data_IF_796242933910
#
_entry.id   IF_796242933910
#
_cell.length_a   1.000
_cell.length_b   1.000
_cell.length_c   1.000
_cell.angle_alpha   90.00
_cell.angle_beta   90.00
_cell.angle_gamma   90.00
#
_symmetry.space_group_name_H-M   'P 1'
#
loop_
_entity.id
_entity.type
_entity.pdbx_description
1 polymer ?
#
# COMPACT_ATOMS: atom_id res chain seq x y z
N UNK A 1 -31.64 -65.47 -39.95
CA UNK A 1 -31.08 -64.31 -40.22
C UNK A 1 -30.40 -63.92 -38.76
N UNK A 2 -29.34 -63.24 -39.74
CA UNK A 2 -28.35 -63.21 -38.58
C UNK A 2 -28.21 -62.05 -37.28
N UNK A 3 -27.72 -62.44 -35.87
CA UNK A 3 -27.40 -61.80 -35.29
C UNK A 3 -26.09 -60.83 -35.27
N UNK A 4 -26.47 -60.04 -35.50
CA UNK A 4 -25.47 -58.98 -35.17
C UNK A 4 -24.82 -58.94 -33.74
N UNK A 5 -23.32 -59.49 -33.92
CA UNK A 5 -22.51 -59.12 -32.65
C UNK A 5 -21.77 -58.34 -32.88
N UNK A 6 -21.65 -57.18 -31.77
CA UNK A 6 -21.30 -55.85 -31.94
C UNK A 6 -19.66 -56.57 -31.44
N UNK A 7 -18.54 -55.72 -32.63
CA UNK A 7 -17.16 -55.94 -31.69
C UNK A 7 -16.89 -55.95 -31.13
N UNK A 8 -15.97 -56.70 -30.18
CA UNK A 8 -14.93 -56.24 -29.09
C UNK A 8 -14.26 -55.46 -28.57
N UNK A 9 -14.35 -54.16 -27.88
CA UNK A 9 -13.23 -53.46 -27.96
C UNK A 9 -12.39 -53.56 -27.65
N UNK A 10 -10.93 -53.58 -27.99
CA UNK A 10 -9.66 -53.96 -27.60
C UNK A 10 -9.12 -53.09 -26.38
N UNK A 11 -8.67 -54.63 -25.36
CA UNK A 11 -8.11 -53.74 -24.36
C UNK A 11 -7.16 -52.78 -24.23
N UNK A 12 -7.26 -51.70 -23.30
CA UNK A 12 -6.63 -50.61 -23.40
C UNK A 12 -5.37 -51.30 -22.81
N UNK A 13 -4.25 -50.93 -24.05
CA UNK A 13 -2.65 -51.04 -23.05
C UNK A 13 -2.52 -50.26 -22.12
N UNK A 14 -2.32 -51.18 -20.96
CA UNK A 14 -1.27 -50.36 -19.66
C UNK A 14 -0.22 -50.07 -20.18
N UNK A 15 0.65 -48.76 -20.14
CA UNK A 15 2.32 -48.88 -20.30
C UNK A 15 2.58 -48.09 -19.42
N UNK A 16 3.32 -48.20 -18.76
CA UNK A 16 4.33 -47.41 -17.94
C UNK A 16 3.96 -46.39 -16.84
N UNK A 17 4.02 -46.86 -15.83
CA UNK A 17 4.45 -45.96 -14.85
C UNK A 17 5.95 -45.22 -15.04
N UNK A 18 6.00 -43.80 -14.93
CA UNK A 18 7.85 -43.90 -14.73
C UNK A 18 7.77 -43.79 -13.20
N UNK A 19 9.27 -44.48 -12.81
CA UNK A 19 9.86 -44.62 -11.94
C UNK A 19 10.15 -43.87 -10.86
N UNK A 20 10.12 -44.13 -9.57
CA UNK A 20 10.01 -43.22 -8.56
C UNK A 20 11.43 -43.00 -8.65
N UNK A 21 11.52 -41.52 -8.82
CA UNK A 21 12.58 -40.20 -8.46
C UNK A 21 12.59 -40.63 -7.49
N UNK A 22 13.55 -40.24 -6.74
CA UNK A 22 13.86 -39.96 -5.11
C UNK A 22 13.64 -38.44 -4.61
N UNK A 23 12.83 -38.19 -4.30
CA UNK A 23 12.64 -37.01 -3.07
C UNK A 23 13.93 -36.81 -2.26
N UNK A 24 14.36 -36.16 -2.76
CA UNK A 24 15.50 -34.81 -2.11
C UNK A 24 14.66 -34.88 -0.82
N UNK A 25 15.41 -35.25 0.18
CA UNK A 25 15.12 -34.31 1.51
C UNK A 25 15.53 -33.07 1.39
N UNK A 26 14.77 -32.44 1.61
CA UNK A 26 14.71 -30.92 1.88
C UNK A 26 16.40 -30.44 3.11
N UNK A 27 16.90 -29.89 3.07
CA UNK A 27 18.32 -30.21 4.54
C UNK A 27 17.42 -29.36 5.39
N UNK A 28 17.10 -29.86 6.71
CA UNK A 28 16.03 -29.14 7.97
C UNK A 28 16.71 -27.53 7.80
N UNK A 29 16.14 -26.63 7.85
CA UNK A 29 16.59 -25.12 8.21
C UNK A 29 17.06 -25.51 9.41
N UNK A 30 18.37 -25.09 9.78
CA UNK A 30 18.91 -25.14 10.76
C UNK A 30 19.23 -23.33 11.30
N UNK A 31 18.37 -23.14 11.88
CA UNK A 31 17.98 -21.82 12.49
C UNK A 31 19.15 -21.08 13.25
N UNK A 32 20.14 -21.54 13.51
CA UNK A 32 21.44 -21.20 14.20
C UNK A 32 22.64 -21.04 13.11
N UNK A 33 22.63 -20.79 11.39
CA UNK A 33 23.43 -20.34 10.99
C UNK A 33 22.99 -19.27 9.97
N UNK A 34 21.72 -18.29 10.57
CA UNK A 34 22.09 -17.01 10.19
C UNK A 34 22.72 -16.17 10.25
N UNK A 35 23.35 -15.47 9.56
CA UNK A 35 24.34 -14.21 9.53
C UNK A 35 23.22 -13.47 10.03
N UNK A 36 23.52 -13.09 11.20
CA UNK A 36 22.23 -11.83 11.64
C UNK A 36 22.19 -10.42 11.08
N UNK A 37 21.57 -10.48 9.90
CA UNK A 37 21.73 -8.55 9.25
C UNK A 37 21.39 -7.90 10.71
N UNK A 38 22.28 -7.30 10.71
CA UNK A 38 21.06 -5.92 11.82
C UNK A 38 20.87 -4.70 10.73
N UNK A 39 19.81 -3.91 11.58
CA UNK A 39 18.93 -3.25 10.91
C UNK A 39 19.54 -2.30 10.61
N UNK A 40 21.08 -1.86 10.83
CA UNK A 40 22.13 -1.30 10.22
C UNK A 40 22.55 -1.66 8.87
N UNK A 41 22.65 -2.55 8.53
CA UNK A 41 23.47 -3.01 7.49
C UNK A 41 21.85 -2.68 5.95
N UNK A 42 20.76 -2.85 6.63
CA UNK A 42 19.90 -2.27 5.38
C UNK A 42 19.69 -1.15 5.17
N UNK A 43 20.50 -0.34 5.62
CA UNK A 43 20.65 1.43 5.32
C UNK A 43 21.89 1.02 5.33
N UNK A 44 22.77 0.46 4.67
CA UNK A 44 23.90 0.50 4.76
C UNK A 44 25.23 1.46 4.96
N UNK A 45 25.12 1.75 6.00
CA UNK A 45 25.88 2.63 6.85
C UNK A 45 27.19 1.56 7.42
N UNK A 46 28.43 2.31 6.82
CA UNK A 46 29.61 2.19 6.98
C UNK A 46 30.36 1.73 8.51
N UNK A 47 31.43 1.26 8.45
CA UNK A 47 31.69 1.06 10.01
C UNK A 47 31.98 2.05 10.67
N UNK A 48 32.31 3.23 9.78
CA UNK A 48 32.74 4.80 10.47
C UNK A 48 31.45 5.09 11.33
N UNK A 49 30.58 5.34 10.14
CA UNK A 49 29.01 5.97 11.26
C UNK A 49 28.55 4.98 12.18
N UNK A 50 29.27 3.61 12.46
CA UNK A 50 28.32 2.91 13.56
C UNK A 50 28.96 3.29 15.08
N UNK A 51 29.94 4.47 15.14
CA UNK A 51 30.60 4.68 16.64
C UNK A 51 29.86 6.01 16.86
N UNK A 52 29.52 5.97 18.27
CA UNK A 52 28.87 7.15 18.74
C UNK A 52 29.99 7.94 19.72
N UNK A 53 31.43 7.50 19.56
CA UNK A 53 32.36 8.18 20.04
C UNK A 53 33.38 9.27 19.04
N UNK A 54 33.33 10.73 18.60
CA UNK A 54 34.28 11.42 18.13
C UNK A 54 35.49 11.40 18.14
N UNK A 55 36.42 10.78 17.77
CA UNK A 55 37.63 10.89 17.67
C UNK A 55 38.27 11.91 17.39
N UNK A 56 39.35 13.13 18.89
CA UNK A 56 40.08 13.75 18.99
C UNK A 56 41.03 13.86 17.65
N UNK A 57 40.38 15.19 16.86
CA UNK A 57 41.64 15.48 15.82
C UNK A 57 43.42 14.50 15.93
N UNK A 58 43.28 14.08 15.05
CA UNK A 58 45.15 13.93 14.33
C UNK A 58 45.65 13.03 13.41
N UNK A 59 45.52 14.24 12.10
CA UNK A 59 46.40 14.40 11.18
C UNK A 59 46.83 13.08 10.81
N UNK A 60 46.82 12.09 9.57
CA UNK A 60 48.28 11.21 9.45
C UNK A 60 47.63 10.63 8.49
N UNK A 61 47.66 10.69 7.03
CA UNK A 61 47.38 10.31 5.57
C UNK A 61 48.15 9.27 5.57
N UNK A 62 47.80 7.53 5.61
CA UNK A 62 48.20 6.74 4.92
C UNK A 62 47.62 5.88 3.95
N UNK A 63 48.02 5.24 2.92
CA UNK A 63 47.56 4.96 2.00
C UNK A 63 47.84 3.58 1.88
N UNK A 64 46.16 3.01 1.79
CA UNK A 64 46.09 1.06 1.17
C UNK A 64 46.67 0.72 -0.07
N UNK A 65 47.90 -0.29 0.36
CA UNK A 65 48.62 -1.75 -0.07
C UNK A 65 46.78 -2.42 -0.24
N UNK A 66 47.34 -3.20 -1.62
CA UNK A 66 46.39 -4.14 -2.24
C UNK A 66 47.34 -5.15 -2.56
N UNK A 67 46.90 -6.55 -1.66
CA UNK A 67 48.04 -7.47 -1.12
C UNK A 67 48.30 -8.65 -3.00
N UNK A 68 49.45 -9.27 -3.24
CA UNK A 68 49.58 -10.08 -3.98
C UNK A 68 49.88 -11.66 -3.38
N UNK A 69 49.58 -12.48 -4.00
CA UNK A 69 49.47 -14.25 -3.39
C UNK A 69 50.89 -14.87 -3.26
N UNK A 70 51.42 -15.64 -2.53
CA UNK A 70 52.61 -16.53 -1.73
C UNK A 70 53.09 -17.52 -3.46
N UNK A 71 54.14 -17.63 -2.71
CA UNK A 71 55.24 -19.02 -2.69
C UNK A 71 57.14 -18.54 -2.96
N UNK A 72 57.75 -19.11 -2.35
CA UNK A 72 57.76 -20.36 -1.76
C UNK A 72 59.46 -20.11 -1.39
N UNK A 73 59.62 -20.23 0.27
CA UNK A 73 61.05 -20.33 0.88
C UNK A 73 62.28 -21.09 -0.03
N UNK A 74 63.03 -20.74 0.42
CA UNK A 74 64.89 -20.86 0.33
C UNK A 74 65.57 -20.36 0.82
N UNK A 75 66.01 -21.53 2.06
CA UNK A 75 66.99 -20.49 3.01
C UNK A 75 68.59 -20.71 3.23
N UNK A 76 68.88 -19.57 3.54
CA UNK A 76 70.70 -19.01 4.25
C UNK A 76 71.41 -18.19 3.37
N UNK A 77 71.39 -16.95 4.36
CA UNK A 77 72.76 -16.59 4.91
C UNK A 77 74.08 -16.40 3.65
N UNK A 78 74.19 -15.18 4.21
CA UNK A 78 75.66 -13.71 4.77
C UNK A 78 76.37 -13.61 3.35
N UNK A 79 76.21 -12.56 3.01
CA UNK A 79 77.08 -11.13 3.08
C UNK A 79 78.41 -10.95 2.49
N UNK A 80 78.38 -10.21 1.60
CA UNK A 80 79.10 -8.92 1.12
C UNK A 80 78.47 -8.39 -0.33
N UNK A 81 78.34 -7.50 -0.52
CA UNK A 81 78.30 -6.03 -0.95
C UNK A 81 79.38 -5.79 -2.22
N UNK A 82 78.25 -6.01 -3.51
CA UNK A 82 79.22 -6.01 -5.04
C UNK A 82 78.97 -4.81 -5.52
N UNK A 83 80.13 -4.25 -6.37
CA UNK A 83 80.40 -3.50 -7.47
C UNK A 83 79.21 -3.24 -7.93
N UNK A 84 78.98 -1.69 -8.28
CA UNK A 84 77.84 -1.01 -9.08
C UNK A 84 77.99 -1.31 -10.31
N UNK A 85 77.23 -2.35 -10.67
CA UNK A 85 76.02 -1.99 -12.19
C UNK A 85 75.81 -1.31 -12.72
N UNK A 86 75.78 -0.96 -14.04
CA UNK A 86 75.37 0.13 -14.74
C UNK A 86 74.09 0.50 -14.91
N UNK A 87 73.67 1.18 -14.51
CA UNK A 87 72.05 2.23 -14.53
C UNK A 87 71.26 1.89 -15.34
N UNK A 88 70.24 1.39 -14.93
CA UNK A 88 69.15 1.42 -16.49
C UNK A 88 68.95 2.77 -17.37
N UNK A 89 68.94 2.54 -18.76
CA UNK A 89 68.46 3.74 -19.20
C UNK A 89 67.56 4.55 -18.95
N UNK A 90 66.60 4.04 -17.89
CA UNK A 90 65.02 4.41 -17.52
C UNK A 90 65.41 5.39 -15.96
N UNK A 91 66.40 4.82 -15.31
CA UNK A 91 66.56 5.31 -14.22
C UNK A 91 67.70 6.67 -14.59
N UNK A 92 68.41 6.35 -15.75
CA UNK A 92 68.99 7.91 -15.99
C UNK A 92 67.83 8.97 -16.72
N UNK A 93 67.02 8.60 -16.96
CA UNK A 93 66.34 9.63 -18.18
C UNK A 93 65.55 10.25 -16.43
N UNK A 94 64.76 9.16 -15.74
CA UNK A 94 64.20 9.49 -14.44
C UNK A 94 64.93 11.05 -13.55
N UNK A 95 66.47 10.58 -13.76
CA UNK A 95 67.11 11.28 -12.39
C UNK A 95 67.65 12.46 -13.68
N UNK A 96 67.64 12.58 -14.44
CA UNK A 96 67.51 13.51 -15.93
C UNK A 96 66.66 14.39 -15.79
N UNK A 97 65.15 14.28 -15.75
CA UNK A 97 63.80 14.88 -15.56
C UNK A 97 64.12 15.58 -14.37
N UNK A 98 64.46 14.67 -13.06
CA UNK A 98 64.47 15.64 -11.71
C UNK A 98 65.48 16.64 -11.51
N UNK A 99 66.79 16.37 -12.71
CA UNK A 99 67.72 17.38 -12.59
C UNK A 99 67.12 17.98 -12.82
N UNK A 100 66.56 18.06 -14.43
CA UNK A 100 65.62 19.47 -15.28
C UNK A 100 65.05 20.42 -14.04
N UNK A 101 64.29 19.36 -13.36
CA UNK A 101 63.46 20.07 -12.57
C UNK A 101 63.69 20.88 -11.27
N UNK A 102 65.23 20.36 -10.72
CA UNK A 102 65.46 21.35 -9.63
C UNK A 102 66.36 22.28 -10.65
N UNK A 103 66.97 22.39 -11.65
CA UNK A 103 67.34 23.36 -12.56
C UNK A 103 66.30 24.52 -12.85
N UNK A 104 65.51 24.07 -13.61
CA UNK A 104 64.05 24.76 -13.61
C UNK A 104 63.66 26.11 -12.25
N UNK A 105 63.50 24.82 -10.91
CA UNK A 105 63.27 25.55 -9.76
C UNK A 105 64.56 26.46 -9.33
N UNK A 106 65.50 25.97 -9.48
CA UNK A 106 66.37 27.04 -9.17
C UNK A 106 66.51 28.34 -10.13
N UNK A 107 66.31 28.11 -11.47
CA UNK A 107 66.18 29.13 -12.63
C UNK A 107 65.02 30.35 -12.33
N UNK A 108 63.70 29.66 -11.63
CA UNK A 108 62.89 29.96 -11.11
C UNK A 108 62.80 30.83 -9.86
N UNK A 109 63.86 30.34 -9.17
CA UNK A 109 64.08 31.13 -8.03
C UNK A 109 65.45 32.44 -7.77
N UNK A 110 65.79 32.44 -9.40
CA UNK A 110 66.97 33.14 -9.92
C UNK A 110 66.42 34.51 -10.56
N UNK A 111 65.30 34.41 -11.01
CA UNK A 111 64.79 35.34 -11.65
C UNK A 111 63.51 36.16 -10.96
N UNK A 112 64.10 36.29 -9.82
CA UNK A 112 63.94 37.50 -8.82
C UNK A 112 64.46 38.04 -8.14
N UNK A 113 65.66 39.00 -8.78
CA UNK A 113 66.09 39.90 -7.90
C UNK A 113 66.12 41.17 -9.51
N UNK A 114 65.22 42.01 -9.16
CA UNK A 114 65.58 44.01 -9.59
C UNK A 114 64.25 44.20 -8.79
N UNK A 115 64.39 45.41 -8.73
CA UNK A 115 63.02 46.16 -7.74
C UNK A 115 62.47 46.88 -8.69
N UNK A 116 60.78 47.06 -7.92
CA UNK A 116 59.44 47.20 -8.06
C UNK A 116 58.49 46.62 -8.79
N UNK A 117 57.08 47.08 -7.70
CA UNK A 117 56.69 47.72 -7.36
C UNK A 117 56.02 46.58 -5.76
N UNK A 118 55.71 46.71 -4.40
CA UNK A 118 54.39 46.19 -3.52
C UNK A 118 53.13 46.83 -4.55
N UNK A 119 52.46 45.22 -5.15
CA UNK A 119 51.13 44.98 -5.16
C UNK A 119 50.51 44.24 -4.70
N UNK A 120 49.45 44.20 -3.51
CA UNK A 120 49.48 43.71 -2.64
C UNK A 120 48.76 42.51 -2.07
N UNK A 121 49.28 41.44 -3.13
CA UNK A 121 48.63 40.27 -2.52
C UNK A 121 47.76 39.74 -1.05
N UNK A 122 48.19 40.46 -0.21
CA UNK A 122 47.29 40.35 1.06
C UNK A 122 46.20 40.91 1.08
N UNK A 123 46.14 42.16 0.98
CA UNK A 123 44.65 42.84 0.55
C UNK A 123 43.92 41.85 0.04
N UNK A 124 43.75 41.21 -1.70
CA UNK A 124 42.98 40.61 -2.03
C UNK A 124 42.18 39.85 -1.25
N UNK A 125 43.07 38.76 -0.18
CA UNK A 125 42.56 37.60 0.72
C UNK A 125 42.18 38.25 1.64
N UNK A 126 42.29 39.43 2.13
CA UNK A 126 41.66 40.00 3.16
C UNK A 126 40.20 40.99 2.61
N UNK A 127 39.96 40.95 1.22
CA UNK A 127 38.79 41.26 0.98
C UNK A 127 38.20 40.38 0.84
N UNK A 128 38.71 39.34 0.06
CA UNK A 128 37.69 37.97 -0.37
C UNK A 128 36.94 37.45 1.22
N UNK A 129 37.76 37.07 2.39
CA UNK A 129 37.36 36.94 3.22
C UNK A 129 35.88 37.68 3.81
N UNK A 130 35.48 39.09 3.60
CA UNK A 130 34.02 40.01 4.22
C UNK A 130 33.62 40.11 3.21
N UNK A 131 33.84 39.85 1.88
CA UNK A 131 33.33 39.18 0.76
C UNK A 131 32.26 37.81 0.96
N UNK A 132 33.34 36.60 1.20
CA UNK A 132 32.57 36.01 1.75
C UNK A 132 31.60 35.80 2.83
N UNK A 133 32.01 36.28 4.37
CA UNK A 133 31.27 36.53 4.64
C UNK A 133 29.49 37.40 4.57
N UNK A 134 29.98 38.33 3.24
CA UNK A 134 29.18 39.17 2.79
C UNK A 134 28.04 38.01 2.28
N UNK A 135 28.34 37.52 1.38
CA UNK A 135 27.78 36.06 0.78
C UNK A 135 26.75 35.41 1.37
N UNK A 136 27.68 35.25 2.36
CA UNK A 136 26.96 33.91 3.21
C UNK A 136 25.87 35.06 4.37
N UNK A 137 26.49 36.09 4.72
CA UNK A 137 25.39 36.79 5.23
C UNK A 137 23.85 37.67 4.97
N UNK A 138 24.05 37.25 3.46
CA UNK A 138 23.04 37.71 2.16
C UNK A 138 22.28 36.25 2.12
N UNK A 139 23.19 35.20 2.24
CA UNK A 139 22.54 34.07 2.22
C UNK A 139 21.41 33.39 3.29
N UNK A 140 22.08 33.64 4.60
CA UNK A 140 21.61 33.15 5.64
C UNK A 140 20.15 34.25 5.44
N UNK A 141 20.41 35.71 5.05
CA UNK A 141 19.21 36.55 4.68
C UNK A 141 18.07 35.81 3.99
N UNK A 142 18.28 35.36 2.79
CA UNK A 142 17.77 34.80 1.93
C UNK A 142 16.88 33.54 2.06
N UNK A 143 17.84 32.75 2.95
CA UNK A 143 17.07 31.47 3.87
C UNK A 143 16.30 31.87 5.20
N UNK A 144 15.92 32.50 5.11
CA UNK A 144 15.05 33.11 6.87
C UNK A 144 13.57 32.48 6.05
N UNK A 145 12.30 32.08 6.69
CA UNK A 145 11.56 31.67 6.76
C UNK A 145 10.76 33.00 6.59
N UNK A 146 9.99 33.72 4.92
CA UNK A 146 9.12 34.78 4.68
C UNK A 146 7.81 34.01 4.75
N UNK A 147 6.56 35.07 5.60
CA UNK A 147 5.22 35.08 5.39
C UNK A 147 4.81 34.53 3.48
N UNK A 148 4.19 33.67 3.26
CA UNK A 148 3.67 33.36 2.23
C UNK A 148 2.90 34.41 1.56
N UNK A 149 2.47 34.29 -0.03
CA UNK A 149 1.76 35.57 -0.37
C UNK A 149 0.69 34.78 -0.77
N UNK A 150 -0.58 34.51 0.38
CA UNK A 150 -1.42 33.76 -0.60
C UNK A 150 -2.72 34.52 -1.52
N UNK A 151 -2.47 33.91 -2.77
CA UNK A 151 -3.40 34.69 -4.11
C UNK A 151 -5.14 35.29 -3.36
N UNK A 152 -5.25 35.83 -3.54
CA UNK A 152 -6.59 36.60 -3.56
C UNK A 152 -7.72 35.60 -3.65
N UNK A 153 -7.57 34.49 -4.30
CA UNK A 153 -8.15 33.05 -4.88
C UNK A 153 -8.49 31.76 -3.18
N UNK A 154 -7.35 32.49 -2.52
CA UNK A 154 -7.19 31.69 -0.87
C UNK A 154 -6.23 30.87 -1.58
N UNK A 155 -5.45 29.91 -0.65
CA UNK A 155 -4.82 28.79 -0.88
C UNK A 155 -5.36 27.75 -1.67
N UNK A 156 -4.81 27.03 -2.74
CA UNK A 156 -5.40 26.04 -3.27
C UNK A 156 -5.34 24.39 -2.55
N UNK A 157 -6.52 23.75 -2.65
CA UNK A 157 -6.71 23.50 -1.82
C UNK A 157 -5.98 21.62 -1.30
N UNK A 158 -4.81 21.91 -2.73
CA UNK A 158 -4.11 20.81 -2.84
C UNK A 158 -2.64 21.04 -2.04
N UNK A 159 -2.60 22.54 -1.47
CA UNK A 159 -1.43 22.71 -0.97
C UNK A 159 -1.28 22.16 1.08
N UNK A 160 -0.48 20.82 0.66
CA UNK A 160 -0.30 20.41 2.39
C UNK A 160 1.02 20.64 2.57
N UNK A 161 1.18 20.81 4.26
CA UNK A 161 2.37 20.94 4.83
C UNK A 161 3.61 20.47 4.30
N UNK A 162 4.93 20.74 3.53
CA UNK A 162 5.42 20.62 2.88
C UNK A 162 5.23 20.45 1.54
N UNK A 163 4.49 20.97 1.39
CA UNK A 163 4.08 21.23 -0.42
C UNK A 163 5.23 22.48 -1.01
N UNK A 164 6.27 22.11 -2.62
CA UNK A 164 6.56 22.66 -2.85
C UNK A 164 6.46 23.80 -3.63
N UNK A 165 6.45 25.07 -3.49
CA UNK A 165 5.52 26.25 -4.42
C UNK A 165 7.17 27.27 -4.72
N UNK A 166 6.37 27.97 -5.72
CA UNK A 166 7.10 29.36 -6.03
C UNK A 166 6.67 30.41 -5.19
N UNK A 167 7.88 31.40 -5.39
CA UNK A 167 7.50 32.78 -4.28
C UNK A 167 7.91 33.67 -5.93
N UNK A 168 6.97 34.75 -5.71
CA UNK A 168 6.92 36.08 -6.61
C UNK A 168 8.14 36.03 -7.22
N UNK A 169 9.25 35.72 -6.70
CA UNK A 169 11.02 36.58 -6.92
C UNK A 169 11.08 34.87 -7.84
N UNK A 170 10.36 34.04 -8.42
CA UNK A 170 10.94 32.87 -8.83
C UNK A 170 11.30 32.14 -7.80
N UNK A 171 11.66 31.90 -6.52
CA UNK A 171 12.72 31.20 -5.98
C UNK A 171 11.74 30.29 -5.26
N UNK A 172 12.40 29.04 -5.02
CA UNK A 172 11.30 27.26 -4.86
C UNK A 172 11.58 27.15 -3.56
N UNK A 173 10.59 26.88 -2.49
CA UNK A 173 10.75 26.58 -1.42
C UNK A 173 9.75 25.09 -0.46
N UNK A 174 9.53 25.14 0.02
CA UNK A 174 8.17 24.62 0.66
C UNK A 174 7.43 25.18 1.87
N UNK A 175 6.24 24.96 1.94
CA UNK A 175 5.60 25.30 2.94
C UNK A 175 5.54 24.90 4.25
N UNK A 176 5.45 25.24 5.22
CA UNK A 176 5.38 25.04 7.03
C UNK A 176 4.02 25.86 7.14
N UNK A 177 3.36 25.29 8.67
CA UNK A 177 2.73 25.95 9.43
C UNK A 177 1.33 26.72 8.89
N UNK A 178 0.58 25.37 8.12
CA UNK A 178 -0.54 25.76 6.93
C UNK A 178 -1.73 26.43 7.87
N UNK A 179 -1.77 25.76 9.20
CA UNK A 179 -2.85 25.56 10.11
C UNK A 179 -2.52 26.62 11.07
N UNK A 180 -1.51 27.41 10.81
CA UNK A 180 -1.07 28.79 11.61
C UNK A 180 -2.12 29.99 10.93
N UNK A 181 -1.92 31.52 11.46
CA UNK A 181 -1.94 32.76 11.16
C UNK A 181 -1.71 33.15 9.58
N UNK A 182 -0.82 32.49 9.20
CA UNK A 182 -0.10 32.76 7.71
C UNK A 182 0.51 31.19 7.64
N UNK A 183 0.75 30.66 6.39
CA UNK A 183 1.53 29.80 5.99
C UNK A 183 3.12 30.34 5.66
N UNK A 184 4.27 29.67 6.39
CA UNK A 184 5.32 29.90 6.09
C UNK A 184 6.06 29.33 4.68
N UNK A 185 6.73 30.34 4.27
CA UNK A 185 7.49 30.25 3.08
C UNK A 185 9.06 29.61 3.53
N UNK A 186 9.39 28.26 3.34
CA UNK A 186 10.88 28.42 3.86
C UNK A 186 11.68 27.84 2.14
N UNK A 187 12.59 28.69 1.81
CA UNK A 187 13.71 29.09 0.54
C UNK A 187 14.07 27.61 0.52
N UNK A 188 14.58 27.01 -0.03
CA UNK A 188 15.67 25.76 -1.01
C UNK A 188 16.26 26.45 -1.72
N UNK A 189 18.06 25.89 -1.23
CA UNK A 189 19.01 26.21 -2.22
C UNK A 189 19.10 25.25 -3.27
N UNK A 190 18.56 25.56 -4.56
CA UNK A 190 18.54 24.59 -5.61
C UNK A 190 20.01 24.78 -6.61
N UNK A 191 20.31 23.93 -7.26
CA UNK A 191 21.11 24.57 -8.70
C UNK A 191 20.13 25.15 -9.37
N UNK A 192 20.39 25.85 -10.61
CA UNK A 192 19.94 26.43 -11.55
C UNK A 192 19.16 25.22 -12.35
N UNK A 193 19.63 24.33 -12.34
CA UNK A 193 18.89 22.97 -13.21
C UNK A 193 17.73 22.37 -12.53
N UNK A 194 18.25 22.62 -11.33
CA UNK A 194 17.23 21.70 -10.04
C UNK A 194 15.83 22.86 -10.02
N UNK A 195 15.86 23.74 -10.10
CA UNK A 195 15.26 25.13 -9.71
C UNK A 195 14.47 25.20 -10.87
N UNK A 196 14.63 25.08 -11.86
CA UNK A 196 13.53 24.85 -13.13
C UNK A 196 13.15 23.80 -13.17
N UNK A 197 13.79 22.44 -12.88
CA UNK A 197 12.97 21.55 -12.56
C UNK A 197 11.99 20.77 -12.15
N UNK A 198 12.01 22.00 -10.63
CA UNK A 198 11.18 22.10 -9.76
C UNK A 198 10.23 23.22 -9.88
N UNK A 199 10.54 23.91 -10.61
CA UNK A 199 9.46 24.99 -11.54
C UNK A 199 8.40 24.33 -12.44
N UNK A 200 8.54 23.73 -13.62
CA UNK A 200 8.02 22.76 -14.48
C UNK A 200 7.25 21.83 -13.74
N UNK A 201 7.80 21.15 -12.61
CA UNK A 201 6.97 20.02 -11.96
C UNK A 201 5.68 20.98 -10.70
N UNK A 202 5.85 21.86 -10.44
CA UNK A 202 5.07 22.78 -9.84
C UNK A 202 4.21 23.05 -10.63
N UNK A 203 4.29 23.43 -11.69
CA UNK A 203 3.53 23.76 -13.01
C UNK A 203 2.00 22.73 -13.37
N UNK A 204 3.28 21.72 -13.97
CA UNK A 204 2.55 20.21 -13.59
C UNK A 204 1.18 20.07 -13.21
N UNK A 205 1.65 19.83 -11.22
CA UNK A 205 1.46 19.58 -10.26
C UNK A 205 -0.34 20.43 -10.14
N UNK A 206 0.00 21.87 -10.38
CA UNK A 206 -0.97 22.71 -10.02
C UNK A 206 -2.03 22.81 -11.17
N UNK A 207 -1.31 22.12 -12.37
CA UNK A 207 -2.29 22.44 -13.58
C UNK A 207 -3.16 21.06 -13.83
N UNK A 208 -2.92 20.14 -13.21
CA UNK A 208 -3.21 18.52 -12.65
C UNK A 208 -4.40 18.62 -11.81
N UNK A 209 -4.16 19.40 -10.69
CA UNK A 209 -4.96 19.05 -9.86
C UNK A 209 -6.36 20.39 -10.36
N UNK A 210 -5.88 22.09 -10.57
CA UNK A 210 -6.74 23.00 -11.23
C UNK A 210 -7.82 22.08 -12.35
N UNK A 211 -6.93 21.22 -13.21
CA UNK A 211 -7.87 20.08 -14.04
C UNK A 211 -8.81 19.00 -13.13
N UNK A 212 -7.96 18.55 -12.74
CA UNK A 212 -9.15 17.65 -11.83
C UNK A 212 -10.68 18.18 -10.81
N UNK A 213 -9.97 19.32 -10.07
CA UNK A 213 -11.09 19.91 -9.07
C UNK A 213 -12.17 20.15 -10.14
N UNK A 214 -11.62 21.14 -11.27
CA UNK A 214 -12.59 21.69 -12.46
C UNK A 214 -13.86 20.31 -12.87
N UNK A 215 -13.24 19.39 -13.61
CA UNK A 215 -14.18 18.58 -13.90
C UNK A 215 -14.32 17.62 -12.70
N UNK A 216 -14.29 17.63 -11.47
CA UNK A 216 -15.09 16.98 -10.17
C UNK A 216 -16.20 18.16 -10.10
N UNK A 217 -16.00 19.11 -10.27
CA UNK A 217 -16.80 20.46 -9.57
C UNK A 217 -17.98 20.40 -10.61
N UNK A 218 -17.38 20.27 -12.10
CA UNK A 218 -18.35 21.07 -13.05
C UNK A 218 -18.95 19.77 -13.57
N UNK A 219 -18.28 18.66 -13.42
CA UNK A 219 -19.00 17.56 -14.07
C UNK A 219 -19.08 17.45 -15.69
N UNK A 220 -18.10 18.24 -16.03
CA UNK A 220 -18.04 18.62 -18.05
C UNK A 220 -16.60 18.44 -18.14
N UNK A 221 -15.89 17.71 -19.11
CA UNK A 221 -14.52 17.77 -19.75
C UNK A 221 -13.99 18.79 -20.36
N UNK A 222 -12.91 19.26 -19.60
CA UNK A 222 -12.17 20.38 -19.84
C UNK A 222 -10.88 20.02 -21.09
N UNK A 223 -11.18 19.88 -22.21
CA UNK A 223 -10.26 20.03 -23.33
C UNK A 223 -8.87 21.29 -22.97
N UNK A 224 -9.40 22.01 -22.88
CA UNK A 224 -7.95 23.65 -22.77
C UNK A 224 -7.28 23.55 -21.83
N UNK A 225 -7.57 22.71 -20.30
CA UNK A 225 -6.08 22.35 -19.69
C UNK A 225 -5.91 20.90 -19.66
N UNK A 226 -6.79 20.10 -20.44
CA UNK A 226 -6.04 18.60 -20.96
C UNK A 226 -4.80 19.07 -21.98
N UNK A 227 -4.85 20.21 -22.86
CA UNK A 227 -4.17 20.24 -23.57
C UNK A 227 -3.12 21.24 -23.27
N UNK A 228 -3.18 21.72 -22.18
CA UNK A 228 -2.04 22.34 -21.61
C UNK A 228 -1.13 21.26 -20.46
N UNK A 229 -1.78 20.98 -19.67
CA UNK A 229 -1.36 19.35 -19.50
C UNK A 229 -0.36 18.43 -19.59
N UNK A 230 -0.69 18.18 -21.09
CA UNK A 230 0.16 17.47 -22.07
C UNK A 230 0.98 17.96 -22.69
N UNK A 231 0.83 19.57 -22.44
CA UNK A 231 2.19 20.33 -22.95
C UNK A 231 3.03 20.39 -22.51
N UNK A 232 2.87 20.83 -20.90
CA UNK A 232 3.64 20.51 -19.87
C UNK A 232 4.51 19.16 -19.46
N UNK A 233 4.01 18.65 -19.79
CA UNK A 233 4.58 17.37 -19.63
C UNK A 233 5.24 16.71 -20.51
N UNK A 234 4.93 17.10 -21.83
CA UNK A 234 5.68 16.33 -23.00
C UNK A 234 6.85 17.79 -23.11
N UNK A 235 6.67 18.82 -22.54
CA UNK A 235 8.00 19.87 -22.23
C UNK A 235 8.62 19.31 -21.47
N UNK A 236 8.40 18.96 -20.14
CA UNK A 236 8.98 18.50 -18.97
C UNK A 236 10.08 16.90 -19.14
N UNK A 237 9.70 15.75 -20.00
CA UNK A 237 9.84 14.70 -20.71
C UNK A 237 11.14 15.27 -21.90
N UNK A 238 10.80 16.08 -22.55
CA UNK A 238 11.91 16.67 -23.50
C UNK A 238 13.14 17.09 -22.53
N UNK A 239 12.87 17.13 -21.59
CA UNK A 239 14.14 18.63 -21.08
C UNK A 239 14.88 17.72 -19.95
N UNK A 240 14.21 16.53 -18.96
CA UNK A 240 14.25 15.63 -17.67
C UNK A 240 13.71 14.27 -17.89
N UNK A 241 13.39 13.99 -18.71
CA UNK A 241 13.25 12.74 -18.94
C UNK A 241 11.60 12.54 -18.51
N UNK A 242 11.57 10.85 -18.24
CA UNK A 242 10.51 10.39 -17.17
C UNK A 242 10.41 11.11 -15.92
N UNK A 243 8.57 11.11 -15.51
CA UNK A 243 8.19 11.90 -14.19
C UNK A 243 9.11 11.03 -13.19
N UNK A 244 9.12 9.53 -13.02
CA UNK A 244 9.36 8.54 -12.53
C UNK A 244 11.06 8.26 -12.86
N UNK A 245 11.90 8.46 -13.57
CA UNK A 245 13.17 8.29 -13.42
C UNK A 245 13.51 8.67 -12.19
N UNK A 246 14.63 7.77 -11.90
CA UNK A 246 15.34 8.45 -10.55
C UNK A 246 16.29 9.19 -10.27
N UNK A 247 16.61 9.79 -11.38
CA UNK A 247 17.28 10.92 -11.26
C UNK A 247 15.89 12.39 -11.06
N UNK A 248 14.42 12.03 -11.15
CA UNK A 248 13.16 13.07 -11.12
C UNK A 248 12.71 12.76 -9.36
N UNK A 249 12.67 11.04 -9.37
CA UNK A 249 12.32 10.96 -7.97
C UNK A 249 12.24 11.65 -6.51
N UNK A 250 13.44 12.13 -6.51
CA UNK A 250 13.92 12.67 -5.37
C UNK A 250 13.36 13.69 -4.87
N UNK A 251 13.40 14.40 -6.22
CA UNK A 251 12.92 16.16 -5.93
C UNK A 251 11.22 16.07 -6.27
N UNK A 252 10.36 15.13 -6.70
CA UNK A 252 9.27 15.04 -6.50
C UNK A 252 8.67 14.55 -5.15
N UNK A 253 9.25 13.36 -4.36
CA UNK A 253 9.20 12.86 -3.27
C UNK A 253 9.46 13.98 -1.85
N UNK A 254 10.40 14.94 -2.25
CA UNK A 254 10.01 16.06 -0.97
C UNK A 254 9.12 16.88 -1.09
N UNK A 255 8.10 16.81 -2.34
CA UNK A 255 6.85 17.66 -2.24
C UNK A 255 5.80 16.41 -1.55
N UNK A 256 5.08 17.20 -0.53
CA UNK A 256 3.83 16.59 0.00
C UNK A 256 3.08 15.76 -0.81
N UNK A 257 2.46 16.60 -1.93
CA UNK A 257 1.50 16.02 -3.09
C UNK A 257 2.42 15.15 -4.27
N UNK A 258 3.81 14.45 -4.19
CA UNK A 258 4.43 14.50 -5.49
C UNK A 258 4.28 13.07 -5.90
N UNK A 259 3.72 12.02 -5.24
CA UNK A 259 3.11 10.60 -4.94
C UNK A 259 2.14 10.62 -5.85
N UNK A 260 0.84 12.01 -6.02
CA UNK A 260 -0.50 11.96 -6.93
C UNK A 260 0.13 12.09 -7.79
N UNK A 261 1.59 13.21 -8.23
CA UNK A 261 1.66 13.19 -9.99
C UNK A 261 2.83 12.26 -10.32
N UNK A 262 3.28 11.42 -9.99
CA UNK A 262 4.09 10.46 -10.29
C UNK A 262 3.16 9.62 -10.51
N UNK A 263 2.01 9.30 -10.61
CA UNK A 263 1.07 8.57 -10.88
C UNK A 263 0.35 8.69 -11.98
N UNK A 264 0.76 9.77 -12.77
CA UNK A 264 0.78 10.38 -14.14
C UNK A 264 0.93 9.77 -15.47
N UNK A 265 2.27 8.71 -14.65
CA UNK A 265 2.58 7.54 -15.28
C UNK A 265 2.54 6.02 -14.86
N UNK A 266 2.02 5.83 -15.62
CA UNK A 266 1.81 4.06 -15.57
C UNK A 266 2.71 3.29 -16.47
N UNK A 267 3.37 1.97 -15.39
CA UNK A 267 4.39 1.15 -16.07
C UNK A 267 3.51 0.09 -16.60
N UNK A 268 3.71 0.03 -17.89
CA UNK A 268 3.09 -1.54 -18.56
C UNK A 268 4.09 -2.02 -19.60
N UNK A 269 4.09 -3.52 -19.16
CA UNK A 269 5.52 -4.26 -19.98
C UNK A 269 6.75 -3.44 -19.50
N UNK A 270 7.04 -2.62 -18.11
CA UNK A 270 8.59 -2.17 -18.11
C UNK A 270 8.72 -0.96 -19.38
N UNK A 271 7.41 0.00 -19.85
CA UNK A 271 7.19 1.02 -20.34
C UNK A 271 6.32 1.76 -19.95
N UNK A 272 6.88 3.33 -19.59
CA UNK A 272 6.16 4.39 -18.72
C UNK A 272 5.18 5.03 -19.86
N UNK A 273 3.69 4.48 -19.63
CA UNK A 273 2.55 5.15 -20.47
C UNK A 273 1.85 5.99 -19.76
N UNK A 274 1.58 6.95 -20.48
CA UNK A 274 0.45 8.33 -19.91
C UNK A 274 -0.54 8.10 -19.50
N UNK A 275 -0.66 8.55 -18.11
CA UNK A 275 -2.12 8.50 -17.30
C UNK A 275 -3.16 8.71 -18.03
N UNK A 276 -5.04 7.92 -17.65
CA UNK A 276 -6.11 8.46 -18.85
C UNK A 276 -6.42 9.87 -18.30
N UNK A 277 -6.03 10.47 -17.71
CA UNK A 277 -6.30 11.99 -17.44
C UNK A 277 -5.75 13.07 -18.88
N UNK A 278 -5.17 12.13 -19.16
CA UNK A 278 -4.21 13.01 -20.17
C UNK A 278 -4.87 12.95 -22.04
N UNK A 279 -6.21 11.70 -21.46
CA UNK A 279 -7.25 11.58 -22.91
C UNK A 279 -8.39 11.59 -22.39
N UNK A 280 -8.62 11.37 -21.60
CA UNK A 280 -10.06 11.37 -21.07
C UNK A 280 -10.42 11.74 -19.45
N UNK A 281 -11.77 12.73 -19.08
CA UNK A 281 -12.06 13.27 -17.35
C UNK A 281 -11.70 12.00 -16.88
N UNK A 282 -11.24 11.71 -15.72
CA UNK A 282 -10.96 10.88 -14.35
C UNK A 282 -11.78 11.06 -12.82
N UNK A 283 -11.88 12.79 -13.32
CA UNK A 283 -12.97 12.93 -12.14
C UNK A 283 -14.29 12.46 -12.19
N UNK A 284 -15.20 12.13 -13.04
CA UNK A 284 -16.69 12.15 -13.11
C UNK A 284 -16.52 10.53 -14.40
N UNK A 285 -17.42 9.54 -14.10
CA UNK A 285 -18.04 8.81 -15.02
C UNK A 285 -18.87 9.35 -16.58
N UNK A 286 -17.77 9.23 -17.61
CA UNK A 286 -18.48 9.87 -18.44
C UNK A 286 -19.38 8.85 -19.34
N UNK A 287 -19.63 7.85 -18.57
CA UNK A 287 -19.98 6.80 -19.33
C UNK A 287 -21.65 6.90 -18.24
N UNK A 288 -22.13 7.53 -18.20
CA UNK A 288 -23.35 7.19 -17.05
C UNK A 288 -24.47 6.86 -17.91
N UNK A 289 -25.22 5.77 -18.09
CA UNK A 289 -25.93 5.28 -18.69
C UNK A 289 -27.31 6.03 -18.72
N UNK A 290 -27.35 6.94 -19.68
CA UNK A 290 -28.68 7.35 -20.36
C UNK A 290 -29.89 7.53 -20.45
N UNK A 291 -29.88 6.09 -20.98
CA UNK A 291 -31.51 5.81 -21.41
C UNK A 291 -31.44 4.13 -21.22
N UNK A 292 -32.43 3.44 -20.63
CA UNK A 292 -32.73 1.86 -20.69
C UNK A 292 -33.96 1.66 -21.41
N UNK A 293 -33.73 0.55 -21.92
CA UNK A 293 -34.88 0.18 -22.81
C UNK A 293 -36.35 -0.66 -21.62
N UNK A 294 -35.68 -1.15 -20.98
CA UNK A 294 -36.45 -2.33 -20.23
C UNK A 294 -36.65 -1.98 -18.78
N UNK A 295 -37.38 -1.75 -17.87
CA UNK A 295 -37.21 -2.04 -16.44
C UNK A 295 -36.23 -2.58 -16.13
N UNK A 296 -36.04 -4.16 -16.39
CA UNK A 296 -34.68 -4.89 -16.04
C UNK A 296 -33.47 -3.99 -16.33
N UNK A 297 -33.05 -3.56 -17.42
CA UNK A 297 -31.96 -2.79 -17.78
C UNK A 297 -31.78 -1.38 -16.71
N UNK A 298 -32.86 -0.91 -16.57
CA UNK A 298 -32.92 0.26 -15.64
C UNK A 298 -32.59 -0.26 -14.47
N UNK A 299 -33.05 -1.46 -13.89
CA UNK A 299 -32.75 -2.06 -12.49
C UNK A 299 -31.28 -2.47 -12.56
N UNK A 300 -31.20 -2.75 -13.31
CA UNK A 300 -29.29 -3.35 -13.44
C UNK A 300 -28.79 -1.63 -13.30
N UNK A 301 -28.82 -1.03 -13.91
CA UNK A 301 -28.12 0.48 -13.99
C UNK A 301 -28.11 0.83 -12.77
N UNK A 302 -29.56 0.98 -11.85
CA UNK A 302 -29.90 1.01 -10.83
C UNK A 302 -28.53 0.59 -9.82
N UNK A 303 -29.01 -0.63 -9.45
CA UNK A 303 -27.81 -1.99 -8.82
C UNK A 303 -26.43 -0.96 -9.16
N UNK A 304 -26.11 -1.26 -10.03
CA UNK A 304 -24.06 -0.75 -10.66
C UNK A 304 -24.03 0.30 -10.11
N UNK A 305 -25.19 1.78 -10.21
CA UNK A 305 -24.59 3.12 -9.97
C UNK A 305 -25.03 3.51 -7.94
N UNK A 306 -25.70 3.02 -7.54
CA UNK A 306 -26.24 3.35 -6.01
C UNK A 306 -25.83 2.02 -5.87
N UNK A 307 -25.93 0.56 -5.74
CA UNK A 307 -25.99 -0.86 -5.03
C UNK A 307 -27.40 -0.79 -4.37
N UNK A 308 -28.10 -0.24 -4.36
CA UNK A 308 -30.03 -0.40 -4.23
C UNK A 308 -30.62 0.21 -5.28
N UNK A 309 -32.02 -0.50 -5.45
CA UNK A 309 -32.72 -0.51 -6.10
C UNK A 309 -33.38 1.33 -5.83
N UNK A 310 -33.55 2.35 -6.92
CA UNK A 310 -33.56 3.66 -6.38
C UNK A 310 -34.44 3.84 -8.00
N UNK A 311 -35.96 4.01 -7.47
CA UNK A 311 -37.46 4.06 -8.59
C UNK A 311 -36.96 5.16 -9.37
N UNK A 312 -36.95 6.44 -8.58
CA UNK A 312 -36.42 8.01 -9.27
C UNK A 312 -35.52 7.51 -10.20
N UNK A 313 -34.30 7.15 -10.11
CA UNK A 313 -33.24 6.84 -11.28
C UNK A 313 -33.89 6.22 -12.16
N UNK A 314 -34.60 5.33 -12.16
CA UNK A 314 -34.49 4.31 -12.77
C UNK A 314 -36.29 5.13 -13.94
N UNK A 315 -37.13 5.71 -13.39
CA UNK A 315 -37.96 6.45 -13.73
C UNK A 315 -37.32 7.92 -15.08
N UNK A 316 -36.03 8.16 -14.50
CA UNK A 316 -35.10 8.59 -15.34
C UNK A 316 -34.71 8.56 -17.03
N UNK A 317 -34.44 7.15 -16.16
CA UNK A 317 -33.37 6.29 -17.63
C UNK A 317 -34.68 5.84 -18.58
N UNK A 318 -35.39 5.60 -17.96
CA UNK A 318 -36.64 4.79 -18.97
C UNK A 318 -38.34 5.85 -19.65
N UNK A 319 -37.93 6.74 -18.80
CA UNK A 319 -39.09 7.62 -18.97
C UNK A 319 -40.34 7.53 -18.44
N UNK A 320 -40.49 6.11 -17.66
CA UNK A 320 -41.65 5.63 -17.44
C UNK A 320 -42.05 5.94 -15.67
N UNK A 321 -43.51 5.98 -15.45
CA UNK A 321 -43.86 6.21 -13.99
C UNK A 321 -43.39 5.02 -13.16
N UNK A 322 -42.83 5.33 -11.87
CA UNK A 322 -42.99 4.61 -10.87
C UNK A 322 -43.60 3.00 -10.97
N UNK A 323 -44.94 3.31 -10.81
CA UNK A 323 -45.69 2.11 -10.82
C UNK A 323 -45.52 1.18 -12.10
N UNK A 324 -45.42 1.59 -12.82
CA UNK A 324 -44.89 0.99 -14.73
C UNK A 324 -44.07 0.08 -14.26
N UNK A 325 -42.48 0.53 -13.94
CA UNK A 325 -41.64 0.16 -13.23
C UNK A 325 -41.95 -1.24 -12.30
N UNK A 326 -42.80 -0.96 -10.97
CA UNK A 326 -43.25 -1.67 -10.50
C UNK A 326 -44.01 -2.98 -10.97
N UNK A 327 -44.52 -2.92 -11.88
CA UNK A 327 -45.63 -3.60 -12.23
C UNK A 327 -44.87 -4.51 -13.09
N UNK A 328 -43.74 -4.21 -13.88
CA UNK A 328 -42.88 -4.63 -14.60
C UNK A 328 -42.11 -5.71 -13.91
N UNK A 329 -41.47 -5.00 -12.90
CA UNK A 329 -40.27 -6.00 -12.23
C UNK A 329 -40.89 -7.08 -11.16
N UNK A 330 -42.44 -7.18 -10.94
CA UNK A 330 -43.06 -7.95 -10.06
C UNK A 330 -42.35 -9.50 -10.00
N UNK A 331 -42.07 -10.27 -9.27
CA UNK A 331 -41.48 -11.24 -8.84
C UNK A 331 -39.53 -10.93 -8.79
N UNK A 332 -39.36 -9.82 -9.04
CA UNK A 332 -37.90 -9.45 -8.94
C UNK A 332 -37.87 -8.60 -7.89
N UNK A 333 -38.16 -7.82 -7.24
CA UNK A 333 -37.74 -6.96 -6.89
C UNK A 333 -38.98 -7.35 -5.33
N UNK A 334 -39.02 -6.39 -3.74
CA UNK A 334 -40.18 -6.16 -3.31
C UNK A 334 -39.81 -5.05 -2.32
N UNK A 335 -40.87 -4.80 -1.86
CA UNK A 335 -40.61 -3.75 -0.70
C UNK A 335 -40.29 -4.41 0.84
N UNK A 336 -39.59 -4.07 1.23
CA UNK A 336 -38.88 -4.33 2.68
C UNK A 336 -39.10 -2.56 3.44
N UNK A 337 -40.24 -3.06 4.94
CA UNK A 337 -40.89 -2.28 5.38
C UNK A 337 -39.58 -2.12 6.40
N UNK A 338 -38.68 -2.40 6.95
CA UNK A 338 -38.00 -3.09 7.96
C UNK A 338 -36.74 -1.49 7.54
N UNK A 339 -36.33 -1.52 5.87
CA UNK A 339 -35.37 -0.41 5.57
C UNK A 339 -36.21 0.90 4.42
N UNK A 340 -37.45 0.77 4.90
CA UNK A 340 -38.36 1.79 4.19
C UNK A 340 -38.34 1.76 2.51
N UNK A 341 -37.70 1.05 2.01
CA UNK A 341 -37.12 0.77 0.29
C UNK A 341 -37.64 -0.57 -0.37
N UNK A 342 -37.23 -0.41 -1.74
CA UNK A 342 -37.03 -1.87 -2.37
C UNK A 342 -36.12 -2.30 -2.24
N UNK A 343 -35.91 -3.94 -2.31
CA UNK A 343 -34.91 -4.68 -2.33
C UNK A 343 -35.20 -5.78 -3.35
N UNK A 344 -33.95 -5.90 -4.03
CA UNK A 344 -33.91 -7.54 -5.35
C UNK A 344 -34.11 -8.50 -4.54
N UNK A 345 -35.15 -9.32 -4.96
CA UNK A 345 -35.39 -10.85 -4.26
C UNK A 345 -34.49 -11.79 -3.68
N UNK A 346 -33.54 -11.51 -4.21
CA UNK A 346 -32.14 -12.24 -3.66
C UNK A 346 -31.77 -11.94 -2.65
N UNK A 347 -31.46 -10.32 -2.13
CA UNK A 347 -31.35 -10.10 -1.08
C UNK A 347 -32.40 -10.35 -0.11
N UNK A 348 -33.88 -9.63 -0.55
CA UNK A 348 -34.99 -9.70 0.05
C UNK A 348 -35.00 -10.99 1.16
N UNK A 349 -35.04 -12.09 0.15
CA UNK A 349 -35.60 -13.74 0.33
C UNK A 349 -33.95 -14.00 1.78
N UNK A 350 -33.13 -13.81 0.95
CA UNK A 350 -31.96 -14.25 1.98
C UNK A 350 -32.11 -14.01 3.59
N UNK A 351 -31.43 -14.80 4.24
CA UNK A 351 -31.06 -15.35 5.57
C UNK A 351 -32.62 -15.75 6.58
N UNK A 352 -33.03 -15.17 7.79
CA UNK A 352 -33.70 -15.77 8.11
C UNK A 352 -35.54 -14.79 7.67
N UNK A 353 -35.84 -16.18 6.80
CA UNK A 353 -37.14 -15.66 5.99
C UNK A 353 -38.72 -15.73 7.31
N UNK A 354 -38.21 -16.67 7.99
CA UNK A 354 -39.36 -16.59 8.88
C UNK A 354 -39.49 -14.99 9.81
N UNK A 355 -38.40 -15.05 10.59
CA UNK A 355 -38.43 -14.07 11.18
C UNK A 355 -38.85 -12.37 10.21
N UNK A 356 -38.89 -12.46 9.41
CA UNK A 356 -38.42 -11.18 8.13
C UNK A 356 -40.44 -11.22 7.77
N UNK A 357 -40.65 -12.42 7.72
CA UNK A 357 -42.32 -12.55 7.32
C UNK A 357 -43.10 -12.12 8.20
N UNK A 358 -42.50 -12.42 9.89
CA UNK A 358 -43.18 -12.46 11.23
C UNK A 358 -43.09 -10.60 11.45
N UNK A 359 -42.06 -9.95 10.82
CA UNK A 359 -42.54 -8.50 11.13
C UNK A 359 -43.05 -7.86 9.69
N UNK A 360 -42.66 -8.77 8.87
CA UNK A 360 -43.60 -7.34 7.63
C UNK A 360 -45.01 -7.84 8.00
N UNK A 361 -45.70 -9.10 8.51
CA UNK A 361 -46.64 -9.30 8.76
C UNK A 361 -47.43 -8.36 10.24
N UNK A 362 -46.64 -7.84 11.06
CA UNK A 362 -46.33 -6.90 12.04
C UNK A 362 -46.83 -5.82 11.58
N UNK A 363 -45.73 -5.37 10.37
CA UNK A 363 -45.93 -3.87 9.66
C UNK A 363 -47.18 -3.60 8.77
N UNK A 364 -47.83 -4.78 8.62
CA UNK A 364 -49.07 -4.87 7.32
C UNK A 364 -50.43 -4.63 8.70
N UNK A 365 -50.34 -5.39 9.65
CA UNK A 365 -51.03 -5.18 11.01
C UNK A 365 -51.14 -3.94 11.07
N UNK A 366 -50.09 -3.09 11.37
CA UNK A 366 -50.25 -1.44 11.90
C UNK A 366 -50.14 -0.58 10.58
N UNK A 367 -50.26 -0.94 9.36
CA UNK A 367 -50.94 -0.27 7.80
C UNK A 367 -51.29 -1.15 6.74
N UNK A 368 -52.61 -1.41 7.28
CA UNK A 368 -53.38 -2.14 6.23
C UNK A 368 -53.63 -2.01 4.86
N UNK A 369 -53.19 -1.01 4.41
CA UNK A 369 -53.33 -0.12 3.07
C UNK A 369 -52.45 -0.48 1.90
N UNK A 370 -50.97 -1.03 2.70
CA UNK A 370 -49.85 -1.22 1.68
C UNK A 370 -49.70 -2.68 0.93
N UNK A 371 -50.13 -2.80 -0.41
CA UNK A 371 -50.29 -3.63 -1.20
C UNK A 371 -49.32 -4.43 -1.62
N UNK A 372 -48.32 -3.55 -1.72
CA UNK A 372 -46.49 -3.68 -1.88
C UNK A 372 -46.05 -4.45 -0.64
N UNK A 373 -47.05 -4.34 0.24
CA UNK A 373 -45.80 -5.19 1.43
C UNK A 373 -46.55 -6.23 1.86
N UNK A 374 -48.12 -6.40 1.47
CA UNK A 374 -48.60 -8.11 1.18
C UNK A 374 -48.12 -8.87 0.28
N UNK A 375 -47.61 -8.38 -1.02
CA UNK A 375 -46.79 -9.40 -2.05
C UNK A 375 -45.57 -9.28 -1.68
N UNK A 376 -44.77 -8.59 -0.81
CA UNK A 376 -43.77 -8.82 -0.40
C UNK A 376 -43.81 -10.60 0.79
N UNK A 377 -44.70 -10.13 1.88
CA UNK A 377 -45.14 -11.24 2.89
C UNK A 377 -45.44 -12.43 2.02
N UNK A 378 -46.45 -12.33 1.07
CA UNK A 378 -46.22 -13.63 -0.05
C UNK A 378 -45.16 -14.38 -0.78
N UNK A 379 -44.61 -13.60 -0.80
CA UNK A 379 -42.99 -14.23 -1.65
C UNK A 379 -42.22 -14.66 -0.37
N UNK A 380 -41.66 -14.13 0.87
CA UNK A 380 -41.10 -14.76 2.09
C UNK A 380 -41.93 -15.83 2.65
N UNK A 381 -43.13 -16.04 2.29
CA UNK A 381 -44.10 -17.49 2.62
C UNK A 381 -44.07 -18.56 1.73
N UNK A 382 -43.54 -18.04 0.61
CA UNK A 382 -43.22 -18.94 -0.38
C UNK A 382 -41.87 -19.41 -0.57
N UNK A 383 -41.20 -18.77 -0.05
CA UNK A 383 -39.99 -19.54 0.31
C UNK A 383 -39.29 -19.60 1.13
N UNK A 384 -40.51 -19.91 2.61
CA UNK A 384 -39.70 -20.60 3.32
C UNK A 384 -39.83 -21.58 3.54
N UNK A 385 -38.66 -22.35 4.05
CA UNK A 385 -38.02 -23.91 4.01
C UNK A 385 -39.23 -24.96 4.50
N UNK A 386 -39.06 -25.79 4.67
CA UNK A 386 -40.13 -26.48 4.78
C UNK A 386 -39.48 -27.24 6.15
N UNK A 387 -40.66 -26.80 7.67
CA UNK A 387 -40.12 -27.39 8.49
C UNK A 387 -39.61 -28.99 8.40
N UNK A 388 -38.57 -28.82 9.72
CA UNK A 388 -37.89 -30.06 9.76
C UNK A 388 -38.51 -31.04 10.66
N UNK A 389 -39.19 -31.91 10.89
CA UNK A 389 -40.11 -32.80 11.79
C UNK A 389 -38.98 -33.29 12.70
N UNK A 390 -39.53 -33.61 14.01
CA UNK A 390 -38.46 -33.49 15.10
C UNK A 390 -38.19 -34.92 15.18
N UNK A 391 -38.29 -36.04 14.74
CA UNK A 391 -37.75 -37.21 14.03
C UNK A 391 -36.82 -37.64 12.68
N UNK A 392 -36.61 -36.12 12.00
CA UNK A 392 -35.50 -35.81 11.70
C UNK A 392 -34.03 -34.86 12.03
N UNK A 393 -34.75 -34.75 13.64
CA UNK A 393 -33.25 -33.80 14.09
C UNK A 393 -32.53 -34.89 14.67
N UNK A 394 -31.29 -34.97 14.55
CA UNK A 394 -30.12 -35.89 14.96
C UNK A 394 -29.32 -34.40 15.46
N UNK A 395 -28.90 -34.59 16.66
CA UNK A 395 -28.60 -33.92 18.04
C UNK A 395 -27.79 -33.98 18.98
N UNK A 396 -26.89 -34.21 18.80
CA UNK A 396 -26.07 -34.59 20.15
C UNK A 396 -25.98 -34.07 21.75
N UNK A 397 -25.65 -34.92 22.93
CA UNK A 397 -25.67 -34.07 24.21
C UNK A 397 -24.95 -33.23 23.82
N UNK A 398 -25.08 -32.12 24.15
CA UNK A 398 -23.52 -30.63 24.52
C UNK A 398 -23.46 -29.62 23.67
N UNK A 399 -25.04 -30.30 22.57
CA UNK A 399 -24.91 -28.89 21.44
C UNK A 399 -25.12 -27.38 22.56
N UNK A 400 -24.25 -26.55 22.01
CA UNK A 400 -24.36 -25.10 22.81
C UNK A 400 -25.73 -24.60 22.37
N UNK A 401 -26.67 -24.85 21.39
CA UNK A 401 -27.80 -24.21 20.65
C UNK A 401 -29.03 -24.32 21.83
N UNK A 402 -28.62 -25.77 22.11
CA UNK A 402 -29.83 -25.93 22.97
C UNK A 402 -29.80 -24.87 24.60
N UNK A 403 -30.70 -24.98 25.18
CA UNK A 403 -30.84 -24.61 26.45
C UNK A 403 -30.29 -24.85 28.11
N UNK A 404 -29.64 -24.67 28.39
CA UNK A 404 -29.07 -25.33 29.50
C UNK A 404 -30.63 -25.97 30.49
N UNK A 405 -31.95 -25.16 31.01
CA UNK A 405 -32.58 -25.62 31.36
C UNK A 405 -33.31 -27.16 30.88
N UNK A 406 -33.10 -27.12 29.26
CA UNK A 406 -33.36 -28.41 28.54
C UNK A 406 -32.61 -29.30 29.37
N UNK A 407 -31.60 -29.73 29.06
CA UNK A 407 -30.33 -30.43 30.01
C UNK A 407 -30.49 -30.83 31.43
N UNK A 408 -31.05 -29.53 32.31
CA UNK A 408 -31.15 -29.97 33.49
C UNK A 408 -32.44 -30.34 34.17
N UNK A 409 -33.73 -30.21 32.89
CA UNK A 409 -34.60 -30.93 33.26
C UNK A 409 -34.84 -32.82 32.54
N UNK A 410 -33.65 -32.42 31.74
CA UNK A 410 -33.58 -33.90 30.78
C UNK A 410 -33.29 -35.01 32.22
N UNK A 411 -31.46 -34.54 32.13
CA UNK A 411 -30.98 -35.25 33.67
C UNK A 411 -31.85 -35.42 34.99
N UNK A 412 -32.49 -34.30 35.39
CA UNK A 412 -33.31 -34.61 36.62
C UNK A 412 -34.53 -35.23 36.20
N UNK A 413 -35.07 -35.79 35.46
CA UNK A 413 -36.10 -36.62 34.85
C UNK A 413 -35.44 -38.62 34.89
N UNK A 414 -33.95 -38.26 34.19
CA UNK A 414 -33.21 -39.54 34.53
C UNK A 414 -32.48 -40.03 35.31
N UNK A 415 -32.19 -38.79 36.40
CA UNK A 415 -31.62 -39.50 37.61
C UNK A 415 -32.62 -39.21 38.34
N UNK A 416 -33.62 -38.76 38.58
CA UNK A 416 -35.22 -38.91 39.78
C UNK A 416 -34.13 -38.04 40.81
N UNK A 417 -33.64 -36.96 40.39
CA UNK A 417 -32.85 -35.60 41.24
C UNK A 417 -33.17 -34.30 40.97
N UNK A 418 -33.32 -33.14 41.47
CA UNK A 418 -33.16 -31.94 41.18
C UNK A 418 -31.12 -32.07 40.84
N UNK A 419 -31.28 -31.57 39.45
CA UNK A 419 -30.16 -31.44 38.76
C UNK A 419 -29.69 -29.99 37.96
N UNK A 420 -29.04 -29.48 38.17
CA UNK A 420 -28.59 -27.82 37.93
C UNK A 420 -27.29 -28.20 36.70
N UNK A 421 -27.45 -27.63 35.66
CA UNK A 421 -26.57 -27.58 34.81
C UNK A 421 -26.19 -26.14 34.39
N UNK A 422 -24.80 -26.05 34.32
CA UNK A 422 -24.05 -24.80 34.09
C UNK A 422 -23.06 -24.88 33.11
N UNK A 423 -23.37 -24.14 31.96
CA UNK A 423 -22.48 -24.20 30.77
C UNK A 423 -20.96 -22.92 31.15
N UNK A 424 -19.57 -23.34 31.38
CA UNK A 424 -18.69 -22.55 30.75
C UNK A 424 -18.00 -22.31 29.65
N UNK A 425 -18.83 -20.86 29.03
CA UNK A 425 -18.28 -20.85 27.75
C UNK A 425 -16.85 -20.66 27.28
N UNK A 426 -16.09 -20.62 28.70
CA UNK A 426 -14.56 -20.06 28.40
C UNK A 426 -14.15 -21.60 28.14
N UNK A 427 -14.25 -22.65 28.51
CA UNK A 427 -14.05 -24.05 28.86
C UNK A 427 -14.99 -24.80 27.35
N UNK A 428 -16.21 -24.16 27.13
CA UNK A 428 -16.79 -24.99 26.31
C UNK A 428 -17.28 -26.65 26.82
N UNK A 429 -17.15 -26.20 28.63
CA UNK A 429 -17.80 -27.44 29.65
C UNK A 429 -19.01 -27.43 30.15
N UNK A 430 -20.25 -28.46 30.39
CA UNK A 430 -21.35 -28.28 30.64
C UNK A 430 -20.58 -28.95 32.16
N UNK A 431 -21.13 -28.68 33.63
CA UNK A 431 -21.07 -29.21 34.74
C UNK A 431 -22.71 -29.58 34.92
N UNK A 432 -22.38 -30.85 35.75
CA UNK A 432 -23.67 -30.96 36.41
C UNK A 432 -23.39 -30.99 37.77
N UNK A 433 -24.48 -30.30 38.31
CA UNK A 433 -24.73 -30.44 40.08
C UNK A 433 -25.69 -30.89 40.41
N UNK A 434 -26.21 -32.03 41.10
CA UNK A 434 -26.87 -32.70 41.70
C UNK A 434 -26.88 -32.03 43.18
N UNK A 435 -28.17 -31.85 43.75
CA UNK A 435 -28.49 -31.46 45.68
C UNK A 435 -28.09 -32.99 46.11
N UNK A 436 -28.58 -33.91 45.60
CA UNK A 436 -28.07 -35.32 46.12
C UNK A 436 -27.87 -36.50 45.39
N UNK A 437 -26.94 -37.53 45.68
CA UNK A 437 -26.52 -38.78 44.97
C UNK A 437 -27.58 -39.99 44.86
N UNK A 438 -27.52 -40.01 44.00
CA UNK A 438 -28.67 -41.55 44.19
C UNK A 438 -28.05 -42.63 43.79
N UNK A 439 -28.78 -43.38 43.93
CA UNK A 439 -28.21 -45.05 42.98
C UNK A 439 -28.32 -45.32 41.50
N UNK A 440 -29.24 -44.22 41.13
CA UNK A 440 -29.39 -44.45 39.64
C UNK A 440 -27.85 -43.44 39.08
N UNK A 441 -27.50 -42.25 40.05
CA UNK A 441 -26.24 -41.72 39.51
C UNK A 441 -24.69 -42.90 39.46
N UNK A 442 -24.65 -43.12 41.22
CA UNK A 442 -23.61 -44.22 41.11
C UNK A 442 -23.24 -44.85 40.62
N UNK A 443 -24.70 -46.27 40.24
CA UNK A 443 -24.51 -47.44 39.99
C UNK A 443 -25.19 -47.81 38.66
N UNK A 444 -26.47 -47.37 38.22
CA UNK A 444 -27.25 -47.74 37.17
C UNK A 444 -26.20 -46.68 35.76
N UNK A 445 -25.78 -45.54 36.17
CA UNK A 445 -25.15 -44.46 35.31
C UNK A 445 -23.32 -44.40 35.36
N UNK A 446 -23.39 -44.65 36.55
CA UNK A 446 -22.12 -44.69 37.10
C UNK A 446 -21.15 -45.47 36.06
N UNK A 447 -20.03 -45.35 35.70
CA UNK A 447 -18.99 -46.00 35.03
C UNK A 447 -17.90 -46.09 36.00
N UNK A 448 -17.80 -47.95 36.60
CA UNK A 448 -16.53 -47.53 36.97
C UNK A 448 -14.97 -47.83 36.63
N UNK A 449 -14.10 -47.70 37.10
CA UNK A 449 -12.76 -47.62 36.53
C UNK A 449 -11.84 -48.39 37.82
N UNK A 450 -10.92 -49.09 38.01
CA UNK A 450 -9.89 -49.88 38.79
C UNK A 450 -9.87 -49.06 39.84
N UNK A 451 -9.82 -47.40 39.40
CA UNK A 451 -9.14 -46.47 40.58
C UNK A 451 -10.28 -45.38 40.81
N UNK A 452 -11.37 -45.41 40.13
CA UNK A 452 -12.13 -43.98 39.84
C UNK A 452 -13.47 -44.40 39.18
N UNK A 453 -14.49 -43.48 40.24
CA UNK A 453 -16.17 -43.66 39.51
C UNK A 453 -16.18 -42.51 38.43
N UNK A 454 -16.71 -42.79 37.69
CA UNK A 454 -16.94 -41.64 36.62
C UNK A 454 -18.29 -41.79 36.52
N UNK A 455 -19.33 -40.80 37.30
CA UNK A 455 -20.68 -40.74 37.34
C UNK A 455 -21.14 -38.72 37.02
N UNK A 456 -20.35 -38.37 36.17
CA UNK A 456 -20.75 -37.33 35.53
C UNK A 456 -21.01 -35.85 36.24
N UNK A 457 -21.52 -36.37 37.56
CA UNK A 457 -21.80 -35.09 38.71
C UNK A 457 -20.85 -34.55 39.57
N UNK A 458 -20.57 -33.54 39.59
CA UNK A 458 -19.50 -32.87 40.51
C UNK A 458 -20.42 -32.80 41.94
#
# INVERSE_FOLDING_TARGET
MQFDFSEPVPPVAQSQEPTAEAKQQEPAYNIQNQQLISLYDLFGLSAEERTQIKPKNSRSRRRMEIPQPKERQGRKSAKKEDERAPLDWREELMLEAAKKRKEAERQAKKTKTDPKPVYPVADARKEEQPQNLKREAEREERMKPVPFTVPEQGLPKHYKEGSLVTNDDNHIGYLRDLNGFKPMFHPLELSAQQGKRASLYIEIRDTYHHLYLNEADTLRENPALRQMLNRLYDDFTGKFGKLNDPKNLDLIKMDAGGREILSLERYREGKAVKADIFERPVAFNNREITHADNARDALAASLNKHGKVNLEYMAQLTGTAEDGLLSELKGKVYFNPLVGGYEVADKFIAGNVISKADEVQKFIDNHSDHEAAKESLAALREAAPKPIDFDDLDFNFGERWIPTGIYAAYASYLFETDVKVTYASSRDEFSLNARSRNANITEKYGVRSENRLFDGVA
#
